data_IF_858559034298
#
_entry.id   IF_858559034298
#
_cell.length_a   1.000
_cell.length_b   1.000
_cell.length_c   1.000
_cell.angle_alpha   90.00
_cell.angle_beta   90.00
_cell.angle_gamma   90.00
#
_symmetry.space_group_name_H-M   'P 1'
#
loop_
_entity.id
_entity.type
_entity.pdbx_description
1 polymer ?
2 non-polymer ?
3 non-polymer ?
4 water ?
#
# COMPACT_ATOMS: atom_id res chain seq x y z
N UNK A 14 -11.37 -17.46 5.95
CA UNK A 14 -10.42 -17.29 7.10
C UNK A 14 -9.79 -18.65 7.46
N UNK A 15 -8.47 -18.67 7.68
CA UNK A 15 -7.75 -19.83 8.23
C UNK A 15 -6.67 -19.42 9.25
N UNK A 16 -6.53 -20.17 10.35
CA UNK A 16 -5.44 -19.85 11.28
C UNK A 16 -4.08 -20.21 10.66
N UNK A 17 -3.06 -19.40 10.94
CA UNK A 17 -1.82 -19.56 10.19
C UNK A 17 -0.85 -20.47 10.95
N UNK A 18 0.27 -20.79 10.32
CA UNK A 18 1.24 -21.68 10.96
C UNK A 18 2.55 -20.96 11.35
N UNK A 19 2.53 -19.63 11.34
CA UNK A 19 3.62 -18.83 11.89
C UNK A 19 3.63 -18.90 13.42
N UNK A 20 4.71 -18.39 14.01
CA UNK A 20 4.80 -18.32 15.46
C UNK A 20 3.56 -17.65 16.07
N UNK A 21 3.17 -16.55 15.45
CA UNK A 21 1.93 -15.86 15.77
C UNK A 21 1.14 -15.61 14.48
N UNK A 22 -0.15 -15.28 14.60
CA UNK A 22 -0.96 -14.93 13.44
C UNK A 22 -1.62 -13.57 13.63
N UNK A 23 -1.49 -12.70 12.64
CA UNK A 23 -2.11 -11.37 12.75
C UNK A 23 -3.59 -11.46 13.08
N UNK A 24 -4.33 -12.34 12.38
CA UNK A 24 -5.76 -12.49 12.58
C UNK A 24 -6.20 -13.01 13.94
N UNK A 25 -5.27 -13.48 14.78
CA UNK A 25 -5.66 -14.08 16.02
C UNK A 25 -6.40 -13.10 16.93
N UNK A 26 -7.63 -13.44 17.32
CA UNK A 26 -8.48 -12.61 18.17
C UNK A 26 -8.17 -12.79 19.66
N UNK A 27 -8.62 -11.82 20.45
CA UNK A 27 -8.55 -11.85 21.91
C UNK A 27 -7.12 -11.72 22.48
N UNK A 28 -6.18 -11.29 21.66
CA UNK A 28 -4.87 -10.88 22.11
C UNK A 28 -4.97 -9.41 22.57
N UNK A 29 -5.67 -8.59 21.79
CA UNK A 29 -5.78 -7.14 22.02
C UNK A 29 -7.18 -6.72 21.59
N UNK A 30 -8.00 -6.22 22.51
CA UNK A 30 -9.28 -5.62 22.17
C UNK A 30 -9.08 -4.41 21.28
N UNK A 31 -8.00 -3.64 21.49
CA UNK A 31 -7.72 -2.47 20.64
C UNK A 31 -7.61 -2.93 19.17
N UNK A 32 -6.95 -4.07 18.98
CA UNK A 32 -6.72 -4.67 17.65
C UNK A 32 -8.05 -5.21 17.10
N UNK A 33 -8.76 -5.97 17.94
CA UNK A 33 -10.05 -6.58 17.52
C UNK A 33 -11.13 -5.58 17.13
N UNK A 34 -11.14 -4.41 17.78
CA UNK A 34 -12.06 -3.34 17.40
C UNK A 34 -11.76 -2.79 15.99
N UNK A 35 -10.51 -2.80 15.57
CA UNK A 35 -10.10 -2.10 14.35
C UNK A 35 -10.05 -3.01 13.14
N UNK A 36 -9.49 -4.21 13.33
CA UNK A 36 -9.33 -5.14 12.22
C UNK A 36 -10.68 -5.73 11.78
N UNK A 37 -10.94 -5.64 10.48
CA UNK A 37 -12.21 -6.10 9.96
C UNK A 37 -11.94 -7.17 8.92
N UNK A 38 -12.11 -8.44 9.30
CA UNK A 38 -11.81 -9.55 8.41
C UNK A 38 -12.53 -9.52 7.08
N UNK A 39 -13.69 -8.86 6.97
CA UNK A 39 -14.48 -8.87 5.73
C UNK A 39 -14.00 -7.85 4.68
N UNK A 40 -12.99 -7.04 5.03
CA UNK A 40 -12.46 -6.04 4.11
C UNK A 40 -11.69 -6.68 2.95
N UNK A 41 -11.92 -6.16 1.75
CA UNK A 41 -11.20 -6.61 0.56
C UNK A 41 -10.31 -5.45 0.12
N UNK A 42 -8.98 -5.66 0.18
CA UNK A 42 -8.01 -4.59 -0.04
C UNK A 42 -7.75 -4.27 -1.52
N UNK A 43 -8.21 -5.15 -2.42
CA UNK A 43 -8.02 -4.92 -3.85
C UNK A 43 -9.36 -4.85 -4.60
N UNK A 44 -9.38 -3.97 -5.60
CA UNK A 44 -10.54 -3.80 -6.47
C UNK A 44 -10.72 -4.95 -7.44
N UNK A 45 -11.96 -5.41 -7.57
CA UNK A 45 -12.33 -6.42 -8.57
C UNK A 45 -13.62 -5.96 -9.25
N UNK A 46 -13.92 -6.52 -10.41
CA UNK A 46 -15.24 -6.25 -11.03
C UNK A 46 -16.41 -6.52 -10.10
N UNK A 47 -16.32 -7.57 -9.29
CA UNK A 47 -17.42 -7.96 -8.42
C UNK A 47 -17.55 -7.06 -7.19
N UNK A 48 -16.44 -6.47 -6.74
CA UNK A 48 -16.48 -5.67 -5.51
C UNK A 48 -16.43 -4.15 -5.72
N UNK A 49 -16.58 -3.71 -6.96
CA UNK A 49 -16.29 -2.31 -7.30
C UNK A 49 -17.36 -1.25 -7.04
N UNK A 50 -18.57 -1.65 -6.68
CA UNK A 50 -19.61 -0.67 -6.38
C UNK A 50 -19.38 -0.07 -4.99
N UNK A 51 -19.18 1.25 -4.95
CA UNK A 51 -18.99 1.99 -3.72
C UNK A 51 -20.33 2.44 -3.18
N UNK A 52 -20.50 2.33 -1.87
CA UNK A 52 -21.65 2.97 -1.24
C UNK A 52 -21.50 4.47 -1.43
N UNK A 53 -22.63 5.17 -1.34
CA UNK A 53 -22.69 6.59 -1.68
C UNK A 53 -21.73 7.41 -0.81
N UNK A 54 -21.76 7.17 0.50
CA UNK A 54 -20.99 7.97 1.44
C UNK A 54 -19.48 7.71 1.31
N UNK A 55 -19.13 6.47 0.95
CA UNK A 55 -17.75 6.11 0.66
C UNK A 55 -17.23 6.83 -0.57
N UNK A 56 -18.06 6.84 -1.61
CA UNK A 56 -17.73 7.49 -2.88
C UNK A 56 -17.58 9.00 -2.70
N UNK A 57 -18.51 9.63 -1.99
CA UNK A 57 -18.44 11.07 -1.73
C UNK A 57 -17.16 11.42 -0.96
N UNK A 58 -16.83 10.60 0.03
CA UNK A 58 -15.66 10.86 0.86
C UNK A 58 -14.41 10.81 -0.01
N UNK A 59 -14.34 9.78 -0.83
CA UNK A 59 -13.20 9.58 -1.69
C UNK A 59 -13.02 10.71 -2.71
N UNK A 60 -14.14 11.15 -3.29
CA UNK A 60 -14.07 12.32 -4.18
C UNK A 60 -13.53 13.57 -3.47
N UNK A 61 -13.79 13.71 -2.19
CA UNK A 61 -13.36 14.92 -1.47
C UNK A 61 -11.86 14.96 -1.16
N UNK A 62 -11.15 13.85 -1.31
CA UNK A 62 -9.71 13.87 -1.01
C UNK A 62 -8.93 14.89 -1.84
N UNK A 63 -9.14 14.87 -3.14
CA UNK A 63 -8.39 15.77 -4.03
C UNK A 63 -9.32 16.65 -4.84
N UNK A 64 -10.62 16.41 -4.74
CA UNK A 64 -11.62 17.28 -5.34
C UNK A 64 -11.43 17.65 -6.81
N UNK A 65 -11.34 16.62 -7.64
CA UNK A 65 -11.38 16.82 -9.09
C UNK A 65 -12.65 17.53 -9.50
N UNK A 66 -12.53 18.50 -10.40
CA UNK A 66 -13.62 19.43 -10.64
C UNK A 66 -14.87 18.64 -11.05
N UNK A 67 -14.74 17.84 -12.10
CA UNK A 67 -15.85 16.99 -12.54
C UNK A 67 -15.27 15.68 -13.04
N UNK A 68 -15.24 14.69 -12.15
CA UNK A 68 -14.70 13.38 -12.49
C UNK A 68 -15.62 12.65 -13.48
N UNK A 69 -15.02 11.89 -14.38
CA UNK A 69 -15.77 10.95 -15.20
C UNK A 69 -16.47 9.93 -14.31
N UNK A 70 -17.55 9.37 -14.84
CA UNK A 70 -18.37 8.40 -14.13
C UNK A 70 -17.54 7.21 -13.66
N UNK A 71 -17.62 6.87 -12.37
CA UNK A 71 -16.71 5.88 -11.83
C UNK A 71 -16.95 4.49 -12.43
N UNK A 72 -18.21 4.07 -12.50
CA UNK A 72 -18.61 2.81 -13.14
C UNK A 72 -18.03 2.66 -14.55
N UNK A 73 -18.20 3.67 -15.39
CA UNK A 73 -17.58 3.75 -16.71
C UNK A 73 -16.06 3.55 -16.69
N UNK A 74 -15.39 4.26 -15.78
CA UNK A 74 -13.95 4.24 -15.64
C UNK A 74 -13.48 2.84 -15.24
N UNK A 75 -14.16 2.25 -14.28
CA UNK A 75 -13.80 0.92 -13.82
C UNK A 75 -14.08 -0.14 -14.86
N UNK A 76 -15.19 0.00 -15.60
CA UNK A 76 -15.47 -0.95 -16.66
C UNK A 76 -14.31 -0.92 -17.66
N UNK A 77 -13.92 0.29 -18.05
CA UNK A 77 -12.76 0.44 -18.91
C UNK A 77 -11.45 -0.09 -18.29
N UNK A 78 -11.23 0.17 -17.01
CA UNK A 78 -10.00 -0.29 -16.34
C UNK A 78 -9.91 -1.82 -16.42
N UNK A 79 -11.01 -2.56 -16.22
CA UNK A 79 -10.94 -4.03 -16.21
C UNK A 79 -11.03 -4.66 -17.59
N UNK A 80 -11.07 -3.82 -18.63
CA UNK A 80 -10.80 -4.34 -19.97
C UNK A 80 -9.28 -4.26 -20.19
N UNK A 81 -8.55 -3.64 -19.27
CA UNK A 81 -7.12 -3.45 -19.44
C UNK A 81 -6.34 -4.33 -18.44
N UNK A 82 -6.66 -4.20 -17.16
CA UNK A 82 -5.94 -4.89 -16.09
C UNK A 82 -6.89 -5.96 -15.54
N UNK A 83 -6.34 -6.95 -14.82
CA UNK A 83 -7.20 -8.08 -14.44
C UNK A 83 -8.33 -7.67 -13.49
N UNK A 84 -9.56 -8.11 -13.79
CA UNK A 84 -10.71 -7.75 -12.97
C UNK A 84 -11.21 -8.84 -12.06
N UNK A 85 -10.55 -10.01 -12.03
CA UNK A 85 -10.91 -11.05 -11.06
C UNK A 85 -9.68 -11.56 -10.29
N UNK A 86 -8.93 -10.62 -9.71
CA UNK A 86 -7.87 -11.01 -8.78
C UNK A 86 -8.46 -11.48 -7.45
N UNK A 87 -7.75 -12.41 -6.80
CA UNK A 87 -8.12 -12.77 -5.43
C UNK A 87 -7.81 -11.57 -4.54
N UNK A 88 -8.82 -11.06 -3.81
CA UNK A 88 -8.54 -9.85 -3.05
C UNK A 88 -7.49 -10.04 -1.94
N UNK A 89 -7.25 -11.26 -1.50
CA UNK A 89 -6.10 -11.47 -0.58
C UNK A 89 -4.87 -12.15 -1.23
N UNK A 90 -4.80 -12.11 -2.57
CA UNK A 90 -3.62 -12.50 -3.33
C UNK A 90 -3.21 -13.95 -3.00
N UNK A 91 -4.24 -14.80 -2.89
CA UNK A 91 -4.12 -16.27 -2.71
C UNK A 91 -3.46 -16.61 -1.36
N UNK A 92 -3.67 -15.77 -0.35
CA UNK A 92 -3.32 -16.15 1.01
C UNK A 92 -3.81 -17.55 1.41
N UNK A 93 -4.89 -18.01 0.78
CA UNK A 93 -5.51 -19.29 1.18
C UNK A 93 -4.74 -20.48 0.68
N UNK A 94 -3.77 -20.27 -0.21
CA UNK A 94 -2.95 -21.35 -0.72
C UNK A 94 -1.69 -21.59 0.13
N UNK A 95 -1.47 -20.79 1.17
CA UNK A 95 -0.29 -20.95 1.98
C UNK A 95 -0.74 -20.97 3.45
N UNK A 96 0.12 -21.45 4.33
CA UNK A 96 -0.27 -21.52 5.74
C UNK A 96 0.44 -20.48 6.61
N UNK A 97 1.54 -19.93 6.13
CA UNK A 97 2.17 -18.79 6.80
C UNK A 97 2.76 -17.86 5.73
N UNK A 98 2.20 -16.66 5.58
CA UNK A 98 2.81 -15.69 4.67
C UNK A 98 3.53 -14.61 5.44
N UNK A 99 4.87 -14.55 5.24
CA UNK A 99 5.73 -13.63 5.97
C UNK A 99 6.04 -12.45 5.04
N UNK A 100 5.80 -11.22 5.51
CA UNK A 100 5.93 -10.03 4.66
C UNK A 100 6.91 -9.04 5.27
N UNK A 101 7.77 -8.44 4.44
CA UNK A 101 8.51 -7.25 4.85
C UNK A 101 7.85 -6.06 4.15
N UNK A 102 7.62 -5.00 4.92
CA UNK A 102 7.11 -3.76 4.38
C UNK A 102 8.22 -2.75 4.59
N UNK A 103 8.75 -2.24 3.48
CA UNK A 103 9.94 -1.43 3.52
C UNK A 103 9.53 -0.01 3.10
N UNK A 104 9.65 0.91 4.05
CA UNK A 104 9.43 2.34 3.83
C UNK A 104 10.68 3.04 3.34
N UNK A 105 10.67 4.38 3.32
CA UNK A 105 11.66 5.16 2.62
C UNK A 105 12.68 5.87 3.51
N UNK A 106 12.61 5.63 4.82
CA UNK A 106 13.47 6.38 5.76
C UNK A 106 14.94 6.17 5.59
N UNK A 107 15.66 7.27 5.78
CA UNK A 107 17.12 7.24 5.91
C UNK A 107 17.69 6.45 7.08
N UNK A 108 16.81 6.02 7.97
CA UNK A 108 17.23 5.09 8.99
C UNK A 108 17.65 3.73 8.43
N UNK A 109 17.30 3.44 7.17
CA UNK A 109 17.81 2.24 6.49
C UNK A 109 19.32 2.29 6.17
N UNK A 110 19.88 3.50 6.09
CA UNK A 110 21.29 3.63 5.71
C UNK A 110 22.23 2.89 6.67
N UNK A 111 23.08 2.02 6.12
CA UNK A 111 24.01 1.22 6.94
C UNK A 111 23.29 0.35 7.95
N UNK A 112 22.02 0.03 7.73
CA UNK A 112 21.31 -0.86 8.66
C UNK A 112 21.69 -2.32 8.40
N UNK A 113 22.12 -2.62 7.17
CA UNK A 113 22.44 -4.01 6.78
C UNK A 113 21.26 -5.00 6.81
N UNK A 114 20.06 -4.45 6.68
CA UNK A 114 18.84 -5.29 6.74
C UNK A 114 18.50 -6.06 5.45
N UNK A 115 19.27 -5.87 4.38
CA UNK A 115 18.89 -6.47 3.11
C UNK A 115 18.61 -7.99 3.14
N UNK A 116 19.56 -8.78 3.67
CA UNK A 116 19.37 -10.24 3.63
C UNK A 116 18.14 -10.73 4.41
N UNK A 117 17.89 -10.09 5.56
CA UNK A 117 16.69 -10.43 6.30
C UNK A 117 15.43 -10.01 5.55
N UNK A 118 15.41 -8.78 5.00
CA UNK A 118 14.30 -8.36 4.16
C UNK A 118 14.03 -9.39 3.07
N UNK A 119 15.04 -9.78 2.32
CA UNK A 119 14.85 -10.67 1.16
C UNK A 119 14.48 -12.12 1.59
N UNK A 120 14.64 -12.43 2.87
CA UNK A 120 14.19 -13.73 3.37
C UNK A 120 12.65 -13.88 3.46
N UNK A 121 11.90 -12.78 3.30
CA UNK A 121 10.43 -12.83 3.41
C UNK A 121 9.80 -13.39 2.12
N UNK A 122 8.61 -13.98 2.23
CA UNK A 122 7.84 -14.44 1.07
C UNK A 122 7.41 -13.26 0.16
N UNK A 123 6.82 -12.22 0.76
CA UNK A 123 6.49 -10.98 0.03
C UNK A 123 7.36 -9.82 0.52
N UNK A 124 7.73 -8.89 -0.37
CA UNK A 124 8.40 -7.69 0.09
C UNK A 124 7.68 -6.55 -0.61
N UNK A 125 7.20 -5.62 0.19
CA UNK A 125 6.36 -4.52 -0.26
C UNK A 125 7.09 -3.20 -0.11
N UNK A 126 7.16 -2.45 -1.22
CA UNK A 126 7.86 -1.17 -1.30
C UNK A 126 6.92 -0.07 -1.82
N UNK A 127 7.36 1.19 -1.78
CA UNK A 127 6.49 2.30 -2.17
C UNK A 127 7.19 3.52 -2.79
N UNK A 128 6.41 4.28 -3.57
CA UNK A 128 6.84 5.55 -4.14
C UNK A 128 8.01 5.28 -5.13
N UNK A 129 8.98 6.19 -5.21
CA UNK A 129 10.07 6.08 -6.16
C UNK A 129 11.29 5.34 -5.57
N UNK A 130 11.15 4.78 -4.38
CA UNK A 130 12.26 4.08 -3.70
C UNK A 130 12.99 3.00 -4.54
N UNK A 131 14.31 3.18 -4.71
CA UNK A 131 15.10 2.23 -5.48
C UNK A 131 15.65 1.09 -4.64
N UNK A 132 15.86 -0.07 -5.23
CA UNK A 132 16.68 -1.01 -4.51
C UNK A 132 18.10 -1.05 -5.09
N UNK A 133 18.21 -0.76 -6.37
CA UNK A 133 19.54 -0.78 -7.04
C UNK A 133 20.68 0.06 -6.45
N UNK A 134 21.76 -0.57 -5.97
CA UNK A 134 22.83 0.10 -5.25
C UNK A 134 22.57 0.26 -3.77
N UNK A 135 21.42 -0.21 -3.30
CA UNK A 135 21.11 -0.11 -1.87
C UNK A 135 20.79 -1.51 -1.29
N UNK A 136 21.12 -2.57 -2.03
CA UNK A 136 20.58 -3.88 -1.65
C UNK A 136 21.06 -4.38 -0.30
N UNK A 137 22.30 -4.04 0.07
CA UNK A 137 22.79 -4.49 1.36
C UNK A 137 21.90 -4.03 2.52
N UNK A 138 21.36 -2.81 2.37
CA UNK A 138 20.50 -2.20 3.38
C UNK A 138 19.00 -2.49 3.21
N UNK A 139 18.50 -2.43 1.98
CA UNK A 139 17.06 -2.45 1.75
C UNK A 139 16.54 -3.75 1.10
N UNK A 140 17.47 -4.60 0.67
CA UNK A 140 17.19 -5.89 0.02
C UNK A 140 17.15 -5.72 -1.49
N UNK A 141 17.24 -6.83 -2.23
CA UNK A 141 17.06 -6.80 -3.70
C UNK A 141 15.66 -7.25 -4.18
N UNK A 142 14.89 -7.82 -3.28
CA UNK A 142 13.64 -8.46 -3.66
C UNK A 142 12.48 -7.47 -3.58
N UNK A 143 11.62 -7.51 -4.60
CA UNK A 143 10.31 -6.83 -4.48
C UNK A 143 9.25 -7.71 -5.08
N UNK A 144 8.17 -7.95 -4.33
CA UNK A 144 7.02 -8.70 -4.87
C UNK A 144 5.86 -7.77 -5.24
N UNK A 145 5.75 -6.65 -4.51
CA UNK A 145 4.62 -5.73 -4.67
C UNK A 145 5.11 -4.30 -4.44
N UNK A 146 4.59 -3.33 -5.19
CA UNK A 146 5.15 -1.97 -5.06
C UNK A 146 4.04 -0.92 -5.27
N UNK A 147 3.82 -0.10 -4.25
CA UNK A 147 2.69 0.83 -4.17
C UNK A 147 3.08 2.13 -4.90
N UNK A 148 2.27 2.53 -5.88
CA UNK A 148 2.47 3.78 -6.59
C UNK A 148 1.18 4.57 -6.80
N UNK A 149 1.36 5.81 -7.27
CA UNK A 149 0.27 6.65 -7.77
C UNK A 149 0.86 7.54 -8.89
N UNK A 150 0.05 8.23 -9.69
CA UNK A 150 0.62 8.86 -10.93
C UNK A 150 1.77 9.83 -10.64
N UNK A 151 1.67 10.51 -9.49
CA UNK A 151 2.60 11.58 -9.14
C UNK A 151 3.75 11.01 -8.30
N UNK A 152 3.79 9.68 -8.12
CA UNK A 152 4.84 9.02 -7.37
C UNK A 152 5.06 7.60 -7.93
N UNK A 153 5.69 7.51 -9.10
CA UNK A 153 5.85 6.22 -9.78
C UNK A 153 7.33 6.16 -10.25
N UNK A 154 7.90 4.97 -10.29
CA UNK A 154 9.10 4.71 -11.05
C UNK A 154 8.88 3.37 -11.75
N UNK A 155 9.58 3.16 -12.86
CA UNK A 155 9.41 1.88 -13.58
C UNK A 155 9.81 0.75 -12.64
N UNK A 156 9.12 -0.38 -12.80
CA UNK A 156 9.26 -1.48 -11.86
C UNK A 156 9.85 -2.68 -12.59
N UNK A 157 10.61 -3.51 -11.86
CA UNK A 157 11.10 -4.75 -12.47
C UNK A 157 9.91 -5.62 -12.95
N UNK A 158 10.15 -6.47 -13.95
CA UNK A 158 9.10 -7.26 -14.62
C UNK A 158 8.30 -8.20 -13.71
N UNK A 159 8.94 -8.72 -12.66
CA UNK A 159 8.25 -9.65 -11.77
C UNK A 159 7.42 -8.99 -10.66
N UNK A 160 7.43 -7.66 -10.62
CA UNK A 160 6.83 -6.90 -9.50
C UNK A 160 5.36 -6.60 -9.81
N UNK A 161 4.47 -6.92 -8.88
CA UNK A 161 3.08 -6.45 -8.96
C UNK A 161 3.03 -4.95 -8.62
N UNK A 162 2.45 -4.15 -9.52
CA UNK A 162 2.29 -2.72 -9.24
C UNK A 162 0.94 -2.54 -8.51
N UNK A 163 0.96 -1.97 -7.33
CA UNK A 163 -0.34 -1.64 -6.68
C UNK A 163 -0.62 -0.13 -6.84
N UNK A 164 -1.57 0.22 -7.71
CA UNK A 164 -1.96 1.62 -7.87
C UNK A 164 -2.81 2.00 -6.66
N UNK A 165 -2.46 3.08 -6.00
CA UNK A 165 -3.29 3.60 -4.93
C UNK A 165 -4.04 4.84 -5.46
N UNK A 166 -5.35 4.71 -5.75
CA UNK A 166 -6.01 5.81 -6.40
C UNK A 166 -6.63 6.76 -5.39
N UNK A 167 -6.18 8.01 -5.44
CA UNK A 167 -6.76 9.08 -4.63
C UNK A 167 -7.76 10.01 -5.33
N UNK A 168 -7.99 9.77 -6.62
CA UNK A 168 -9.01 10.45 -7.40
C UNK A 168 -9.29 9.60 -8.66
N UNK A 169 -10.40 9.91 -9.33
CA UNK A 169 -10.84 9.19 -10.53
C UNK A 169 -9.78 9.23 -11.63
N UNK A 170 -9.15 10.39 -11.81
CA UNK A 170 -8.05 10.50 -12.79
C UNK A 170 -6.91 9.51 -12.58
N UNK A 171 -6.67 9.05 -11.35
CA UNK A 171 -5.62 8.04 -11.13
C UNK A 171 -5.91 6.70 -11.80
N UNK A 172 -7.19 6.35 -11.81
CA UNK A 172 -7.66 5.21 -12.58
C UNK A 172 -7.59 5.43 -14.09
N UNK A 173 -7.95 6.61 -14.56
CA UNK A 173 -7.84 6.93 -15.96
C UNK A 173 -6.37 6.91 -16.37
N UNK A 174 -5.49 7.32 -15.45
CA UNK A 174 -4.06 7.33 -15.76
C UNK A 174 -3.54 5.92 -16.07
N UNK A 175 -3.95 4.93 -15.28
CA UNK A 175 -3.49 3.55 -15.49
C UNK A 175 -3.91 3.06 -16.86
N UNK A 176 -5.16 3.30 -17.25
CA UNK A 176 -5.64 2.97 -18.58
C UNK A 176 -4.78 3.68 -19.62
N UNK A 177 -4.62 5.01 -19.53
CA UNK A 177 -3.87 5.77 -20.53
C UNK A 177 -2.40 5.34 -20.65
N UNK A 178 -1.74 5.14 -19.51
CA UNK A 178 -0.30 5.01 -19.47
C UNK A 178 0.11 3.61 -19.97
N UNK A 179 -0.83 2.66 -19.96
CA UNK A 179 -0.58 1.34 -20.54
C UNK A 179 -1.13 1.22 -21.98
N UNK A 180 -1.71 2.29 -22.51
CA UNK A 180 -2.31 2.24 -23.87
C UNK A 180 -1.93 3.48 -24.69
N UNK A 181 -2.80 4.48 -24.73
CA UNK A 181 -2.65 5.66 -25.59
C UNK A 181 -1.66 6.74 -25.14
N UNK A 182 -1.38 6.83 -23.83
CA UNK A 182 -0.38 7.81 -23.42
C UNK A 182 -0.92 9.22 -23.58
N UNK A 183 -2.22 9.40 -23.42
CA UNK A 183 -2.82 10.73 -23.58
C UNK A 183 -2.77 11.60 -22.31
N UNK A 184 -2.71 10.99 -21.13
CA UNK A 184 -2.67 11.77 -19.89
C UNK A 184 -1.25 12.05 -19.45
N UNK A 185 -0.83 13.30 -19.59
CA UNK A 185 0.56 13.63 -19.27
C UNK A 185 0.72 14.52 -18.02
N UNK A 186 -0.41 14.86 -17.41
CA UNK A 186 -0.46 15.78 -16.29
C UNK A 186 -1.67 15.44 -15.46
N UNK A 187 -1.55 15.61 -14.15
CA UNK A 187 -2.71 15.74 -13.28
C UNK A 187 -2.68 17.19 -12.77
N UNK A 188 -2.22 17.44 -11.54
CA UNK A 188 -1.91 18.83 -11.09
C UNK A 188 -0.42 19.11 -11.25
N UNK A 189 0.37 18.07 -11.53
CA UNK A 189 1.78 18.19 -11.94
C UNK A 189 2.03 17.22 -13.14
N UNK A 190 3.20 17.30 -13.83
CA UNK A 190 3.52 16.30 -14.89
C UNK A 190 3.56 14.89 -14.33
N UNK A 191 3.02 13.93 -15.07
CA UNK A 191 3.09 12.52 -14.69
C UNK A 191 3.56 11.72 -15.92
N UNK A 192 4.06 10.49 -15.72
CA UNK A 192 4.55 9.75 -16.92
C UNK A 192 3.40 9.51 -17.90
N UNK A 193 3.57 9.84 -19.17
CA UNK A 193 2.52 9.57 -20.16
C UNK A 193 2.41 8.05 -20.43
N UNK A 194 3.50 7.31 -20.24
CA UNK A 194 3.53 5.86 -20.54
C UNK A 194 4.32 5.20 -19.44
N UNK A 195 3.98 3.96 -19.10
CA UNK A 195 4.76 3.15 -18.18
C UNK A 195 4.98 1.78 -18.85
N UNK A 196 5.97 1.03 -18.38
CA UNK A 196 6.34 -0.27 -18.98
C UNK A 196 5.75 -1.47 -18.29
N UNK A 197 5.18 -1.26 -17.10
CA UNK A 197 4.57 -2.36 -16.35
C UNK A 197 3.58 -3.11 -17.26
N UNK A 198 3.66 -4.44 -17.28
CA UNK A 198 2.69 -5.25 -17.98
C UNK A 198 1.32 -5.17 -17.33
N UNK A 199 0.31 -5.13 -18.18
CA UNK A 199 -1.07 -5.00 -17.70
C UNK A 199 -1.41 -6.07 -16.70
N UNK A 200 -0.97 -7.31 -16.94
CA UNK A 200 -1.35 -8.40 -16.05
C UNK A 200 -0.71 -8.33 -14.64
N UNK A 201 0.25 -7.44 -14.47
CA UNK A 201 0.90 -7.27 -13.16
C UNK A 201 0.31 -6.11 -12.36
N UNK A 202 -0.80 -5.55 -12.85
CA UNK A 202 -1.36 -4.36 -12.17
C UNK A 202 -2.50 -4.77 -11.21
N UNK A 203 -2.44 -4.21 -10.01
CA UNK A 203 -3.43 -4.36 -8.93
C UNK A 203 -3.87 -2.96 -8.57
N UNK A 204 -5.10 -2.84 -8.04
CA UNK A 204 -5.71 -1.56 -7.71
C UNK A 204 -6.17 -1.63 -6.27
N UNK A 205 -5.55 -0.79 -5.44
CA UNK A 205 -5.91 -0.64 -4.02
C UNK A 205 -7.39 -0.17 -4.00
N UNK A 206 -8.23 -0.82 -3.18
CA UNK A 206 -9.66 -0.53 -3.16
C UNK A 206 -9.92 0.80 -2.43
N UNK A 207 -10.60 1.75 -3.09
CA UNK A 207 -10.96 3.01 -2.45
C UNK A 207 -11.70 2.79 -1.13
N UNK A 208 -12.58 1.79 -1.06
CA UNK A 208 -13.23 1.48 0.23
C UNK A 208 -12.27 0.99 1.34
N UNK A 209 -11.17 0.35 0.94
CA UNK A 209 -10.09 -0.02 1.87
C UNK A 209 -9.33 1.22 2.34
N UNK A 210 -9.13 2.19 1.44
CA UNK A 210 -8.55 3.47 1.88
C UNK A 210 -9.40 4.10 3.00
N UNK A 211 -10.71 4.13 2.79
CA UNK A 211 -11.60 4.74 3.81
C UNK A 211 -11.58 3.94 5.12
N UNK A 212 -11.50 2.62 5.02
CA UNK A 212 -11.42 1.75 6.22
C UNK A 212 -10.17 2.07 7.03
N UNK A 213 -9.04 2.21 6.34
CA UNK A 213 -7.79 2.59 6.99
C UNK A 213 -7.96 3.96 7.66
N UNK A 214 -8.57 4.91 6.95
CA UNK A 214 -8.78 6.27 7.50
C UNK A 214 -9.73 6.29 8.68
N UNK A 215 -10.88 5.60 8.56
CA UNK A 215 -11.86 5.60 9.64
C UNK A 215 -11.44 4.72 10.84
N UNK A 216 -11.03 3.48 10.58
CA UNK A 216 -10.87 2.54 11.69
C UNK A 216 -9.46 2.65 12.29
N UNK A 217 -8.46 2.78 11.43
CA UNK A 217 -7.08 2.76 11.88
C UNK A 217 -6.52 4.14 12.22
N UNK A 218 -6.80 5.16 11.41
CA UNK A 218 -6.40 6.53 11.76
C UNK A 218 -7.42 7.28 12.57
N UNK A 219 -8.61 6.71 12.70
CA UNK A 219 -9.70 7.32 13.48
C UNK A 219 -9.96 8.75 13.00
N UNK A 220 -9.75 8.92 11.69
CA UNK A 220 -10.06 10.17 11.00
C UNK A 220 -9.07 11.28 11.23
N UNK A 221 -7.90 10.94 11.80
CA UNK A 221 -6.79 11.89 11.87
C UNK A 221 -6.25 12.28 10.49
N UNK A 222 -6.31 13.56 10.15
CA UNK A 222 -5.71 14.03 8.90
C UNK A 222 -6.71 14.14 7.77
N UNK A 223 -6.24 14.50 6.58
CA UNK A 223 -7.18 14.60 5.46
C UNK A 223 -7.36 13.21 4.84
N UNK A 224 -6.24 12.50 4.69
CA UNK A 224 -6.32 11.10 4.27
C UNK A 224 -5.02 10.34 4.57
N UNK A 225 -5.07 9.01 4.48
CA UNK A 225 -3.91 8.21 4.92
C UNK A 225 -2.71 8.34 4.00
N UNK A 226 -1.50 8.35 4.58
CA UNK A 226 -0.27 8.26 3.78
C UNK A 226 -0.10 6.89 3.15
N UNK A 227 0.71 6.86 2.09
CA UNK A 227 1.12 5.60 1.50
C UNK A 227 1.68 4.65 2.53
N UNK A 228 2.52 5.17 3.43
CA UNK A 228 3.09 4.37 4.51
C UNK A 228 2.04 3.55 5.28
N UNK A 229 1.08 4.23 5.86
CA UNK A 229 0.07 3.54 6.69
C UNK A 229 -0.89 2.72 5.81
N UNK A 230 -1.11 3.18 4.58
CA UNK A 230 -1.92 2.33 3.64
C UNK A 230 -1.24 1.01 3.36
N UNK A 231 0.10 1.03 3.28
CA UNK A 231 0.85 -0.18 2.95
C UNK A 231 0.81 -1.17 4.09
N UNK A 232 0.95 -0.66 5.32
CA UNK A 232 0.95 -1.45 6.54
C UNK A 232 -0.39 -2.17 6.77
N UNK A 233 -1.48 -1.41 6.72
CA UNK A 233 -2.77 -2.06 6.98
C UNK A 233 -3.14 -3.04 5.83
N UNK A 234 -2.76 -2.69 4.59
CA UNK A 234 -2.89 -3.67 3.50
C UNK A 234 -2.19 -4.98 3.85
N UNK A 235 -0.96 -4.88 4.36
CA UNK A 235 -0.16 -6.05 4.73
C UNK A 235 -0.73 -6.86 5.88
N UNK A 236 -1.34 -6.22 6.86
CA UNK A 236 -2.06 -6.96 7.94
C UNK A 236 -3.20 -7.87 7.45
N UNK A 237 -3.77 -7.54 6.29
CA UNK A 237 -4.83 -8.34 5.67
C UNK A 237 -4.33 -9.42 4.72
N UNK A 238 -3.24 -9.11 4.02
CA UNK A 238 -2.65 -9.98 3.01
C UNK A 238 -1.65 -10.99 3.61
N UNK A 239 -1.09 -10.66 4.77
CA UNK A 239 -0.04 -11.45 5.37
C UNK A 239 -0.42 -12.04 6.73
N UNK A 240 0.37 -13.02 7.17
CA UNK A 240 0.19 -13.61 8.50
C UNK A 240 1.19 -13.02 9.49
N UNK A 241 2.31 -12.55 8.95
CA UNK A 241 3.40 -12.03 9.77
C UNK A 241 4.01 -10.85 9.03
N UNK A 242 4.16 -9.73 9.71
CA UNK A 242 4.59 -8.44 9.12
C UNK A 242 5.76 -7.83 9.90
N UNK A 243 6.86 -7.62 9.19
CA UNK A 243 8.05 -6.93 9.68
C UNK A 243 8.17 -5.58 8.94
N UNK A 244 8.24 -4.51 9.72
CA UNK A 244 8.45 -3.16 9.15
C UNK A 244 9.92 -2.70 9.18
N UNK A 245 10.36 -2.11 8.06
CA UNK A 245 11.72 -1.57 7.88
C UNK A 245 11.53 -0.19 7.23
N UNK A 246 12.37 0.74 7.64
CA UNK A 246 12.39 2.05 6.98
C UNK A 246 11.21 2.95 7.29
N UNK A 247 10.59 2.78 8.45
CA UNK A 247 9.55 3.66 8.96
C UNK A 247 10.06 4.62 10.03
N UNK A 248 9.63 5.88 9.95
CA UNK A 248 9.95 6.83 11.02
C UNK A 248 11.22 7.60 10.71
N UNK A 249 11.65 8.37 11.70
CA UNK A 249 12.88 9.15 11.57
C UNK A 249 14.08 8.26 11.86
N UNK A 250 15.26 8.82 11.60
CA UNK A 250 16.50 8.17 12.04
C UNK A 250 16.78 8.53 13.49
N UNK A 251 17.91 8.00 13.98
CA UNK A 251 18.29 8.23 15.38
C UNK A 251 18.61 9.68 15.71
N UNK A 252 18.82 10.50 14.68
CA UNK A 252 19.11 11.91 14.93
C UNK A 252 17.83 12.75 14.81
N UNK A 253 16.70 12.10 14.56
CA UNK A 253 15.43 12.80 14.39
C UNK A 253 15.18 13.30 12.98
N UNK A 254 16.04 12.94 12.03
CA UNK A 254 15.85 13.42 10.66
C UNK A 254 14.90 12.57 9.80
N UNK A 255 14.13 13.25 8.97
CA UNK A 255 13.24 12.64 7.97
C UNK A 255 13.87 12.89 6.59
N UNK A 256 14.64 11.95 6.10
CA UNK A 256 15.31 12.04 4.83
C UNK A 256 15.10 10.65 4.23
N UNK A 257 15.04 10.56 2.90
CA UNK A 257 14.94 9.27 2.24
C UNK A 257 16.28 8.56 2.22
N UNK A 258 16.30 7.22 2.19
CA UNK A 258 17.58 6.55 2.20
C UNK A 258 18.46 6.80 0.97
N UNK A 259 17.83 7.06 -0.18
CA UNK A 259 18.55 7.17 -1.46
C UNK A 259 18.92 8.59 -1.95
N UNK A 260 18.55 9.63 -1.21
CA UNK A 260 18.74 11.00 -1.73
C UNK A 260 18.65 11.98 -0.58
N UNK A 270 3.40 17.77 8.77
CA UNK A 270 3.44 19.25 8.69
C UNK A 270 2.13 20.04 8.39
N UNK A 271 1.59 19.89 7.18
CA UNK A 271 0.44 20.65 6.66
C UNK A 271 -0.94 20.26 7.22
N UNK A 272 -1.08 19.00 7.60
CA UNK A 272 -2.35 18.46 8.08
C UNK A 272 -2.98 17.42 7.15
N UNK A 273 -2.41 17.26 5.95
CA UNK A 273 -2.92 16.27 5.01
C UNK A 273 -2.76 14.84 5.56
N UNK A 274 -1.56 14.51 6.04
CA UNK A 274 -1.32 13.28 6.81
C UNK A 274 -0.97 13.60 8.26
N UNK A 275 -1.32 12.68 9.15
CA UNK A 275 -0.96 12.79 10.56
C UNK A 275 0.16 11.75 10.80
N UNK A 276 1.39 12.12 10.43
CA UNK A 276 2.55 11.26 10.68
C UNK A 276 2.75 10.86 12.14
N UNK A 277 2.47 11.77 13.07
CA UNK A 277 2.56 11.37 14.48
C UNK A 277 1.57 10.25 14.81
N UNK A 278 0.31 10.43 14.40
CA UNK A 278 -0.70 9.45 14.75
C UNK A 278 -0.43 8.14 14.01
N UNK A 279 -0.04 8.23 12.74
CA UNK A 279 0.36 7.04 12.00
C UNK A 279 1.47 6.26 12.69
N UNK A 280 2.50 6.98 13.10
CA UNK A 280 3.60 6.36 13.83
C UNK A 280 3.10 5.75 15.18
N UNK A 281 2.17 6.40 15.83
CA UNK A 281 1.58 5.81 17.03
C UNK A 281 0.85 4.49 16.76
N UNK A 282 0.13 4.39 15.65
CA UNK A 282 -0.49 3.13 15.28
C UNK A 282 0.51 1.99 15.09
N UNK A 283 1.58 2.23 14.34
CA UNK A 283 2.58 1.18 14.18
C UNK A 283 3.26 0.84 15.51
N UNK A 284 3.53 1.85 16.32
CA UNK A 284 4.04 1.58 17.66
C UNK A 284 3.16 0.69 18.54
N UNK A 285 1.86 0.95 18.53
CA UNK A 285 0.93 0.08 19.27
C UNK A 285 0.91 -1.30 18.65
N UNK A 286 0.88 -1.37 17.32
CA UNK A 286 0.87 -2.71 16.69
C UNK A 286 2.07 -3.53 17.12
N UNK A 287 3.25 -2.87 17.15
CA UNK A 287 4.44 -3.59 17.65
C UNK A 287 4.33 -4.02 19.11
N UNK A 288 3.69 -3.20 19.92
CA UNK A 288 3.65 -3.46 21.36
C UNK A 288 2.79 -4.68 21.66
N UNK A 289 1.90 -5.01 20.73
CA UNK A 289 1.04 -6.18 20.88
C UNK A 289 1.49 -7.35 20.00
N UNK A 290 2.72 -7.29 19.48
CA UNK A 290 3.30 -8.34 18.64
C UNK A 290 2.52 -8.67 17.37
N UNK A 291 1.75 -7.70 16.89
CA UNK A 291 1.03 -7.84 15.61
C UNK A 291 1.93 -7.53 14.41
N UNK A 292 3.00 -6.78 14.65
CA UNK A 292 4.09 -6.57 13.68
C UNK A 292 5.38 -6.50 14.50
N UNK A 293 6.55 -6.63 13.86
CA UNK A 293 7.82 -6.24 14.49
C UNK A 293 8.37 -5.06 13.71
N UNK A 294 8.97 -4.13 14.45
CA UNK A 294 9.54 -2.93 13.80
C UNK A 294 11.04 -2.99 13.88
N UNK A 295 11.69 -2.88 12.72
CA UNK A 295 13.14 -2.71 12.70
C UNK A 295 13.53 -1.23 12.51
N UNK A 296 14.09 -0.63 13.56
CA UNK A 296 14.24 0.83 13.63
C UNK A 296 15.43 1.35 12.82
N UNK A 297 16.38 0.49 12.47
CA UNK A 297 17.55 0.94 11.71
C UNK A 297 18.48 1.86 12.50
N UNK A 298 19.09 2.83 11.83
CA UNK A 298 20.18 3.64 12.38
C UNK A 298 19.78 5.08 12.67
X LIG B 1 7.91 7.27 6.84
X LIG B 1 7.52 6.54 7.98
X LIG B 1 8.59 6.43 5.74
X LIG B 1 9.25 7.32 4.86
X LIG B 1 7.51 5.67 4.98
X LIG B 1 7.95 5.45 3.66
X LIG C 1 1.80 -11.89 23.55
X LIG C 1 0.73 -10.97 23.36
X LIG C 1 2.08 -12.71 22.30
X LIG C 1 1.00 -12.62 21.42
X LIG C 1 2.25 -14.18 22.65
X LIG C 1 3.48 -14.43 23.28
X LIG D 1 -19.64 -5.38 -2.81
#
# INVERSE_FOLDING_TARGET
>A
ELSENFKKLXKYPYRPCTCTRCIEEQRVSAWFDERFNRSMQPLLTAKNAHLEEDTYKWWLRLQREKKPNNLNDTIRELFQVVPGNVDPLLEKRLVSCRRCAVVGNSGNLKESYYGPQIDSHDFVLRMNKAPTEGFEADVGSKTTHHFVYPESFRELAQEVSMILVPFKTTDLEWVISATTTGRISHTYVPVPAKIKVKKEKILIYHPAFIKYVFDRWLQGHGRYPSTGILSVIFSLHICDEVDLYGFGADSKGNWHHYWENNPSAGAFRKTGVHDGDFESNVTTILASINKIRIFKGR
>B hetero
1 GOL C1 O1 C2 O2 C3 O3
>C hetero
1 GOL C1 O1 C2 O2 C3 O3
>D hetero
1 CL CL
#
